data_IF_011697747854
#
_entry.id   IF_011697747854
#
_cell.length_a   1.000
_cell.length_b   1.000
_cell.length_c   1.000
_cell.angle_alpha   90.00
_cell.angle_beta   90.00
_cell.angle_gamma   90.00
#
_symmetry.space_group_name_H-M   'P 1'
#
loop_
_entity.id
_entity.type
_entity.pdbx_description
1 polymer ?
#
# COMPACT_ATOMS: atom_id res chain seq x y z
N UNK A 1 -32.12 -21.55 -25.24
CA UNK A 1 -32.39 -21.79 -23.23
C UNK A 1 -31.35 -20.62 -22.94
N UNK A 2 -31.71 -19.13 -23.32
CA UNK A 2 -30.57 -18.44 -22.50
C UNK A 2 -31.32 -16.62 -22.67
N UNK A 3 -32.72 -16.86 -22.57
CA UNK A 3 -33.58 -15.44 -22.58
C UNK A 3 -33.50 -15.00 -20.74
N UNK A 4 -34.28 -16.63 -20.28
CA UNK A 4 -34.03 -15.65 -18.40
C UNK A 4 -33.15 -15.29 -18.28
N UNK A 5 -31.98 -15.88 -18.33
CA UNK A 5 -30.48 -15.39 -17.67
C UNK A 5 -30.08 -13.53 -17.89
N UNK A 6 -30.49 -13.21 -19.06
CA UNK A 6 -30.02 -11.93 -19.30
C UNK A 6 -31.07 -10.84 -18.50
N UNK A 7 -32.04 -11.17 -18.40
CA UNK A 7 -33.33 -10.25 -17.65
C UNK A 7 -33.13 -10.26 -16.04
N UNK A 8 -32.00 -10.72 -15.84
CA UNK A 8 -32.00 -10.79 -13.84
C UNK A 8 -30.40 -10.18 -13.97
N UNK A 9 -29.81 -10.81 -14.97
CA UNK A 9 -28.26 -9.82 -15.00
C UNK A 9 -28.51 -8.31 -15.20
N UNK A 10 -29.62 -7.93 -16.02
CA UNK A 10 -29.65 -6.59 -16.86
C UNK A 10 -30.23 -5.62 -15.42
N UNK A 11 -31.45 -6.43 -14.84
CA UNK A 11 -31.85 -5.70 -13.78
C UNK A 11 -30.97 -4.88 -12.53
N UNK A 12 -29.91 -6.63 -11.93
CA UNK A 12 -29.23 -6.35 -11.15
C UNK A 12 -28.78 -4.83 -11.42
N UNK A 13 -27.52 -5.24 -12.98
CA UNK A 13 -26.76 -4.08 -13.20
C UNK A 13 -27.39 -2.27 -13.56
N UNK A 14 -28.94 -2.56 -13.48
CA UNK A 14 -29.35 -1.14 -13.43
C UNK A 14 -29.75 -0.43 -11.31
N UNK A 15 -29.50 -1.54 -11.04
CA UNK A 15 -29.33 -1.65 -9.75
C UNK A 15 -28.19 -0.94 -9.23
N UNK A 16 -27.13 -1.56 -9.44
CA UNK A 16 -25.34 -1.08 -9.18
C UNK A 16 -25.87 0.29 -9.85
N UNK A 17 -25.97 0.46 -10.88
CA UNK A 17 -25.46 1.54 -11.43
C UNK A 17 -26.40 2.99 -10.96
N UNK A 18 -27.36 2.61 -10.37
CA UNK A 18 -28.41 3.82 -9.59
C UNK A 18 -27.49 3.99 -8.37
N UNK A 19 -26.85 3.29 -7.26
CA UNK A 19 -26.27 3.09 -6.13
C UNK A 19 -24.58 3.80 -6.63
N UNK A 20 -24.58 3.85 -7.49
CA UNK A 20 -22.74 4.57 -7.99
C UNK A 20 -23.23 5.70 -8.09
N UNK A 21 -24.36 5.71 -8.90
CA UNK A 21 -24.89 7.42 -9.35
C UNK A 21 -24.82 8.03 -7.67
N UNK A 22 -25.80 7.47 -6.82
CA UNK A 22 -26.02 8.22 -5.64
C UNK A 22 -24.31 8.10 -4.74
N UNK A 23 -23.79 7.42 -4.99
CA UNK A 23 -22.40 7.93 -4.66
C UNK A 23 -21.55 9.09 -5.09
N UNK A 24 -21.78 8.79 -6.51
CA UNK A 24 -21.16 10.06 -7.14
C UNK A 24 -21.91 11.37 -6.88
N UNK A 25 -23.33 11.53 -6.67
CA UNK A 25 -23.98 12.37 -6.47
C UNK A 25 -23.89 12.86 -4.48
N UNK A 26 -23.75 12.20 -3.99
CA UNK A 26 -22.90 12.79 -2.86
C UNK A 26 -21.95 13.02 -2.77
N UNK A 27 -21.01 12.76 -3.07
CA UNK A 27 -19.77 13.38 -3.51
C UNK A 27 -19.05 14.67 -3.98
N UNK A 28 -20.40 15.17 -5.28
CA UNK A 28 -20.43 16.07 -5.67
C UNK A 28 -21.44 17.64 -5.02
N UNK A 29 -22.66 16.68 -3.65
CA UNK A 29 -22.86 17.79 -2.67
C UNK A 29 -21.83 18.14 -1.95
N UNK A 30 -20.58 16.96 -1.47
CA UNK A 30 -19.80 17.45 -0.55
C UNK A 30 -18.81 18.42 -0.97
N UNK A 31 -18.58 18.49 -2.38
CA UNK A 31 -17.47 19.40 -2.96
C UNK A 31 -18.49 20.75 -3.01
N UNK A 32 -19.60 20.47 -3.74
CA UNK A 32 -20.34 21.82 -3.52
C UNK A 32 -20.69 22.86 -2.03
N UNK A 33 -20.86 21.96 -1.09
CA UNK A 33 -20.62 22.28 0.01
C UNK A 33 -19.66 22.99 1.16
N UNK A 34 -18.65 22.35 0.23
CA UNK A 34 -17.45 22.94 0.53
C UNK A 34 -16.89 24.14 0.50
N UNK A 35 -17.70 24.71 -0.94
CA UNK A 35 -16.78 25.61 -1.88
C UNK A 35 -18.32 26.64 -0.93
N UNK A 36 -19.28 26.56 -1.21
CA UNK A 36 -20.29 27.77 -0.38
C UNK A 36 -20.09 27.92 0.94
N UNK A 37 -19.56 26.77 1.90
CA UNK A 37 -18.92 27.27 3.17
C UNK A 37 -17.67 28.27 3.47
N UNK A 38 -17.15 28.74 2.48
CA UNK A 38 -16.00 29.67 2.37
C UNK A 38 -15.77 29.95 3.55
N UNK A 39 -16.69 30.98 3.84
CA UNK A 39 -16.63 31.71 5.10
C UNK A 39 -17.06 31.51 6.54
N UNK A 40 -16.64 30.05 7.33
CA UNK A 40 -17.13 29.37 7.94
C UNK A 40 -15.65 28.94 8.64
N UNK A 41 -16.16 28.94 9.95
CA UNK A 41 -15.20 28.26 10.97
C UNK A 41 -14.78 26.60 10.38
N UNK A 42 -13.27 26.25 10.50
CA UNK A 42 -13.22 24.86 9.85
C UNK A 42 -13.31 23.72 10.24
N UNK A 43 -13.66 23.88 11.69
CA UNK A 43 -14.34 22.75 12.37
C UNK A 43 -15.64 22.05 11.60
N UNK A 44 -16.54 23.08 10.81
CA UNK A 44 -17.91 22.95 10.93
C UNK A 44 -17.91 21.55 9.28
N UNK A 45 -16.68 22.59 8.79
CA UNK A 45 -16.37 21.58 7.51
C UNK A 45 -15.72 20.35 7.47
N UNK A 46 -14.98 20.16 8.48
CA UNK A 46 -14.35 18.77 8.79
C UNK A 46 -15.71 17.64 8.84
N UNK A 47 -16.58 18.67 10.37
CA UNK A 47 -17.58 17.53 10.01
C UNK A 47 -18.42 17.12 8.86
N UNK A 48 -18.89 18.12 7.99
CA UNK A 48 -20.10 17.55 6.97
C UNK A 48 -19.33 16.84 6.08
N UNK A 49 -17.86 16.96 5.67
CA UNK A 49 -17.03 15.78 5.04
C UNK A 49 -17.08 14.57 5.46
N UNK A 50 -16.24 14.52 7.19
CA UNK A 50 -16.69 13.26 7.85
C UNK A 50 -18.11 12.28 7.44
N UNK A 51 -19.63 13.23 7.42
CA UNK A 51 -21.08 12.71 7.88
C UNK A 51 -20.79 12.21 6.31
N UNK A 52 -20.58 13.04 5.48
CA UNK A 52 -21.00 12.26 3.89
C UNK A 52 -19.77 10.88 3.53
N UNK A 53 -18.76 11.02 4.31
CA UNK A 53 -17.44 10.23 4.02
C UNK A 53 -18.34 8.88 4.33
N UNK A 54 -19.19 9.07 5.77
CA UNK A 54 -19.55 8.21 6.81
C UNK A 54 -20.69 7.33 5.36
N UNK A 55 -21.39 7.84 5.39
CA UNK A 55 -22.77 7.91 5.03
C UNK A 55 -22.63 6.92 3.12
N UNK A 56 -21.66 7.43 2.43
CA UNK A 56 -20.97 6.95 0.94
C UNK A 56 -20.39 5.71 1.50
N UNK A 57 -19.46 5.40 2.43
CA UNK A 57 -18.90 4.19 2.43
C UNK A 57 -19.90 2.89 3.09
N UNK A 58 -20.84 3.63 3.57
CA UNK A 58 -21.86 2.61 4.52
C UNK A 58 -23.24 2.51 3.02
N UNK A 59 -23.76 3.07 2.09
CA UNK A 59 -24.19 2.58 0.85
C UNK A 59 -23.39 2.08 0.23
N UNK A 60 -21.01 1.82 -0.14
CA UNK A 60 -20.64 1.25 -0.82
C UNK A 60 -21.11 -0.40 -0.09
N UNK A 61 -20.99 -0.52 1.26
CA UNK A 61 -21.16 -1.73 1.62
C UNK A 61 -21.80 -2.53 1.68
N UNK A 62 -23.24 -1.76 1.04
CA UNK A 62 -24.24 -2.32 1.13
C UNK A 62 -24.44 -3.02 -0.36
N UNK A 63 -23.61 -2.76 -0.98
CA UNK A 63 -23.85 -3.44 -3.05
C UNK A 63 -23.00 -4.30 -3.02
N UNK A 64 -23.60 -5.47 -3.85
CA UNK A 64 -23.09 -6.31 -4.17
C UNK A 64 -21.42 -6.39 -4.95
N UNK A 65 -21.32 -5.90 -5.02
CA UNK A 65 -19.17 -5.32 -5.48
C UNK A 65 -18.66 -5.59 -3.93
N UNK A 66 -19.16 -4.52 -2.89
CA UNK A 66 -18.66 -4.16 -1.75
C UNK A 66 -18.43 -5.79 -0.69
N UNK A 67 -19.53 -6.63 -1.14
CA UNK A 67 -19.67 -7.75 -0.03
C UNK A 67 -18.39 -9.13 -0.77
N UNK A 68 -18.42 -8.40 -2.22
CA UNK A 68 -17.27 -9.76 -2.37
C UNK A 68 -15.74 -8.83 -2.11
N UNK A 69 -15.78 -7.58 -2.26
CA UNK A 69 -14.23 -7.08 -1.70
C UNK A 69 -14.00 -7.27 -0.12
N UNK A 70 -15.18 -7.08 0.16
CA UNK A 70 -14.94 -7.65 1.83
C UNK A 70 -14.41 -9.42 1.83
N UNK A 71 -15.41 -9.94 1.33
CA UNK A 71 -14.76 -11.44 1.63
C UNK A 71 -13.24 -11.80 0.82
N UNK A 72 -13.20 -11.21 -0.02
CA UNK A 72 -11.69 -11.46 -0.76
C UNK A 72 -10.82 -11.34 -0.34
N UNK A 73 -10.83 -9.75 0.88
CA UNK A 73 -9.98 -9.10 2.08
C UNK A 73 -9.79 -10.34 3.17
N UNK A 74 -10.67 -11.04 3.63
CA UNK A 74 -10.62 -12.08 4.29
C UNK A 74 -10.18 -13.49 3.86
N UNK A 75 -10.81 -13.72 2.55
CA UNK A 75 -9.95 -14.88 1.97
C UNK A 75 -8.14 -14.77 2.16
N UNK A 76 -7.56 -13.63 1.63
CA UNK A 76 -6.20 -12.86 1.42
C UNK A 76 -5.58 -12.97 3.13
N UNK A 77 -6.52 -12.81 4.03
CA UNK A 77 -6.05 -12.65 5.01
C UNK A 77 -5.42 -13.99 5.56
N UNK A 78 -6.29 -14.98 5.36
CA UNK A 78 -6.07 -16.18 5.65
C UNK A 78 -5.29 -17.08 5.09
N UNK A 79 -5.17 -16.78 3.67
CA UNK A 79 -3.72 -17.15 2.76
C UNK A 79 -2.31 -16.39 3.46
N UNK A 80 -2.62 -14.93 3.48
CA UNK A 80 -1.05 -14.50 4.25
C UNK A 80 -0.89 -15.14 5.76
N UNK A 81 -2.34 -15.60 6.52
CA UNK A 81 -1.17 -16.57 7.78
C UNK A 81 -0.80 -17.94 7.19
N UNK A 82 -1.35 -18.39 6.16
CA UNK A 82 -0.25 -19.71 5.22
C UNK A 82 1.38 -19.29 4.93
N UNK A 83 1.66 -18.29 5.23
CA UNK A 83 2.83 -17.83 5.15
C UNK A 83 3.56 -17.99 6.51
N UNK A 84 4.22 -19.62 6.45
CA UNK A 84 5.22 -19.87 7.45
C UNK A 84 6.31 -18.54 7.44
N UNK A 85 6.22 -17.67 8.20
CA UNK A 85 7.01 -16.94 8.26
C UNK A 85 8.60 -17.64 8.98
N UNK A 86 9.31 -17.50 8.10
CA UNK A 86 10.84 -18.18 8.01
C UNK A 86 11.41 -18.09 9.85
N UNK A 87 11.48 -18.90 10.47
CA UNK A 87 11.69 -19.24 11.85
C UNK A 87 13.22 -17.85 12.17
N UNK A 88 13.40 -17.20 13.23
CA UNK A 88 14.39 -16.86 13.47
C UNK A 88 16.03 -17.32 13.62
N UNK A 89 15.75 -18.23 13.57
CA UNK A 89 16.99 -19.08 13.61
C UNK A 89 17.42 -19.38 12.66
N UNK A 90 16.79 -19.80 11.33
CA UNK A 90 16.91 -20.17 10.09
C UNK A 90 17.53 -18.89 9.16
N UNK A 91 17.14 -17.77 9.96
CA UNK A 91 17.31 -16.55 9.13
C UNK A 91 18.34 -16.13 9.61
N UNK A 92 19.01 -15.96 10.64
CA UNK A 92 20.28 -15.66 11.92
C UNK A 92 21.26 -16.65 10.93
N UNK A 93 20.90 -17.94 10.58
CA UNK A 93 22.57 -18.38 10.27
C UNK A 93 22.93 -18.17 8.60
N UNK A 94 21.64 -17.92 7.89
CA UNK A 94 22.19 -17.03 6.32
C UNK A 94 22.56 -15.58 6.64
N UNK A 95 21.70 -15.03 7.63
CA UNK A 95 22.47 -13.36 7.25
C UNK A 95 23.87 -13.84 8.31
N UNK A 96 24.28 -14.40 9.12
CA UNK A 96 25.57 -14.52 9.62
C UNK A 96 26.81 -14.92 8.58
N UNK A 97 26.04 -15.87 7.61
CA UNK A 97 27.38 -16.27 6.87
C UNK A 97 27.92 -15.36 5.89
N UNK A 98 26.37 -14.60 5.13
CA UNK A 98 26.75 -13.40 4.81
C UNK A 98 27.38 -12.19 5.00
N UNK A 99 27.54 -12.37 6.66
CA UNK A 99 27.65 -10.58 7.19
C UNK A 99 29.27 -11.19 7.12
N UNK A 100 29.85 -12.54 7.53
CA UNK A 100 30.98 -13.04 7.47
C UNK A 100 31.61 -13.08 6.53
N UNK A 101 31.35 -13.06 5.43
CA UNK A 101 31.64 -13.76 3.72
C UNK A 101 32.65 -12.29 3.82
N UNK A 102 31.23 -11.37 3.95
CA UNK A 102 31.61 -9.74 3.14
C UNK A 102 32.24 -8.79 4.38
N UNK A 103 32.30 -9.35 5.86
CA UNK A 103 33.66 -8.86 6.20
C UNK A 103 35.38 -9.16 6.44
N UNK A 104 35.17 -10.32 5.63
CA UNK A 104 36.50 -10.83 5.52
C UNK A 104 36.79 -10.13 4.22
N UNK A 105 35.78 -9.90 2.84
CA UNK A 105 36.16 -9.15 1.77
C UNK A 105 36.02 -7.43 1.97
N UNK A 106 35.38 -6.98 2.99
CA UNK A 106 35.98 -5.61 3.38
C UNK A 106 37.30 -5.40 3.74
N UNK A 107 37.74 -6.55 4.76
CA UNK A 107 39.17 -6.74 5.41
C UNK A 107 40.21 -6.97 4.28
N UNK A 108 40.19 -7.22 3.20
CA UNK A 108 41.16 -7.99 1.94
C UNK A 108 41.19 -6.64 1.54
N UNK A 109 40.44 -6.15 0.62
CA UNK A 109 40.20 -4.75 -0.10
C UNK A 109 40.54 -3.45 0.95
N UNK A 110 40.46 -3.06 2.05
CA UNK A 110 40.88 -2.28 3.28
C UNK A 110 42.40 -2.59 3.31
N UNK A 111 42.82 -3.41 3.19
CA UNK A 111 44.49 -3.83 3.89
C UNK A 111 45.03 -3.74 2.77
N UNK A 112 44.51 -4.03 1.25
CA UNK A 112 45.81 -3.79 -0.06
C UNK A 112 45.14 -2.47 -0.18
N UNK A 113 44.35 -1.45 0.04
CA UNK A 113 44.36 -0.11 -0.10
C UNK A 113 44.98 0.61 0.59
N UNK A 114 45.17 0.67 1.90
CA UNK A 114 46.40 0.64 2.69
C UNK A 114 47.40 0.35 2.30
N UNK A 115 48.18 -0.60 1.64
CA UNK A 115 49.48 -1.04 1.35
C UNK A 115 49.50 -0.23 0.22
N UNK A 116 48.78 0.15 -0.50
CA UNK A 116 48.95 0.86 -1.73
C UNK A 116 49.26 2.33 -1.58
N UNK A 117 48.44 2.78 -0.38
CA UNK A 117 48.62 4.30 -0.47
C UNK A 117 50.35 3.96 0.37
N UNK A 118 50.42 3.56 1.00
CA UNK A 118 51.78 3.34 1.86
C UNK A 118 53.09 3.50 1.04
N UNK A 119 52.65 2.58 -0.14
CA UNK A 119 54.11 2.42 -1.38
C UNK A 119 53.86 4.25 -2.05
N UNK A 120 52.43 4.61 -2.59
CA UNK A 120 52.69 5.20 -3.12
C UNK A 120 53.01 6.77 -2.78
N UNK A 121 52.88 6.94 -0.94
CA UNK A 121 53.38 8.05 -0.77
C UNK A 121 54.76 8.21 0.14
N UNK A 122 55.05 6.50 0.50
CA UNK A 122 56.62 6.26 0.13
C UNK A 122 57.41 6.70 -1.03
N UNK A 123 56.62 6.60 -2.45
CA UNK A 123 57.46 6.54 -3.40
C UNK A 123 57.34 8.49 -4.12
N UNK A 124 56.73 9.00 -3.49
CA UNK A 124 56.11 10.40 -3.88
C UNK A 124 57.08 11.31 -2.74
N UNK A 125 57.18 10.81 -1.44
CA UNK A 125 57.85 11.48 -0.57
C UNK A 125 59.30 11.60 -1.04
N UNK A 126 59.98 10.12 -1.62
CA UNK A 126 61.25 10.33 -2.22
C UNK A 126 61.47 11.44 -3.23
N UNK A 127 60.44 11.70 -3.84
CA UNK A 127 60.66 12.95 -4.96
C UNK A 127 60.77 13.89 -4.63
N UNK A 128 61.57 14.14 -3.34
CA UNK A 128 61.08 15.92 -2.86
C UNK A 128 62.83 15.88 -2.71
#
# INVERSE_FOLDING_TARGET
MNIYFTGTQQKKRWLEIGKWLSIIFCFLIAIIGNIWFSNTPVYLRILAILFLLTTATSIFRLTEKGKIAIDYIYQAHREIKKITWPSPNETLHTTLIVSAATAVMSLILWGLDNLLVRIISFITGLRF
#
